data_IF_297629517374
#
_entry.id   IF_297629517374
#
_cell.length_a   1.000
_cell.length_b   1.000
_cell.length_c   1.000
_cell.angle_alpha   90.00
_cell.angle_beta   90.00
_cell.angle_gamma   90.00
#
_symmetry.space_group_name_H-M   'P 1'
#
loop_
_entity.id
_entity.type
_entity.pdbx_description
1 polymer ?
#
# COMPACT_ATOMS: atom_id res chain seq x y z
N UNK A 1 0.05 -8.21 17.28
CA UNK A 1 0.29 -7.20 16.56
C UNK A 1 1.11 -5.89 17.04
N UNK A 2 0.56 -5.25 17.80
CA UNK A 2 1.18 -4.29 18.13
C UNK A 2 2.61 -3.99 18.52
N UNK A 3 2.94 -5.24 19.22
CA UNK A 3 4.54 -4.86 19.97
C UNK A 3 5.49 -5.31 18.34
N UNK A 4 5.57 -5.77 16.78
CA UNK A 4 6.16 -5.67 16.09
C UNK A 4 6.12 -4.01 15.41
N UNK A 5 4.60 -3.94 15.09
CA UNK A 5 4.64 -2.73 14.49
C UNK A 5 5.63 -1.82 15.02
N UNK A 6 5.67 -1.07 16.46
CA UNK A 6 6.41 -0.59 17.16
C UNK A 6 8.15 0.10 16.63
N UNK A 7 8.66 -1.46 16.54
CA UNK A 7 10.19 -1.06 16.21
C UNK A 7 10.06 -1.18 14.65
N UNK A 8 9.30 -1.32 13.38
CA UNK A 8 9.28 -1.12 12.42
C UNK A 8 8.75 0.39 12.15
N UNK A 9 8.30 1.25 12.80
CA UNK A 9 8.04 2.76 12.89
C UNK A 9 8.72 3.24 13.18
N UNK A 10 9.37 2.70 14.08
CA UNK A 10 10.72 3.34 14.98
C UNK A 10 12.16 3.49 13.74
N UNK A 11 12.10 2.23 13.12
CA UNK A 11 13.02 2.38 11.86
C UNK A 11 12.76 3.25 10.95
N UNK A 12 11.36 3.10 10.60
CA UNK A 12 11.08 3.85 9.35
C UNK A 12 11.08 5.60 9.98
N UNK A 13 10.60 6.28 11.31
CA UNK A 13 11.12 7.61 11.65
C UNK A 13 12.44 7.71 11.54
N UNK A 14 13.55 6.73 11.70
CA UNK A 14 14.89 6.25 11.59
C UNK A 14 15.50 6.86 10.47
N UNK A 15 14.75 5.92 9.52
CA UNK A 15 15.19 6.06 7.64
C UNK A 15 14.63 7.64 7.27
N UNK A 16 13.63 8.18 7.90
CA UNK A 16 13.34 9.40 7.46
C UNK A 16 14.01 10.75 7.88
N UNK A 17 14.54 10.48 9.45
CA UNK A 17 15.30 11.53 9.91
C UNK A 17 16.65 11.57 9.36
N UNK A 18 17.50 10.28 9.08
CA UNK A 18 18.91 10.38 8.60
C UNK A 18 18.75 10.81 7.24
N UNK A 19 17.64 10.78 6.35
CA UNK A 19 17.10 11.26 4.88
C UNK A 19 16.72 12.40 4.82
N UNK A 20 16.55 13.16 5.86
CA UNK A 20 16.42 14.49 6.12
C UNK A 20 17.76 15.03 7.12
N UNK A 21 18.27 14.88 7.45
CA UNK A 21 19.50 15.10 7.73
C UNK A 21 20.58 14.75 6.47
N UNK A 22 20.56 14.08 5.50
CA UNK A 22 21.65 13.94 5.07
C UNK A 22 21.04 14.87 3.82
N UNK A 23 20.08 15.55 3.43
CA UNK A 23 19.26 16.54 2.70
C UNK A 23 20.07 17.87 2.92
N UNK A 24 19.74 18.13 3.87
CA UNK A 24 20.39 19.32 4.66
C UNK A 24 21.83 19.41 4.37
N UNK A 25 22.97 18.38 4.46
CA UNK A 25 24.22 18.55 4.08
C UNK A 25 24.54 18.31 2.14
N UNK A 26 23.53 17.66 1.19
CA UNK A 26 23.97 17.47 0.34
C UNK A 26 23.65 18.70 -0.82
N UNK A 27 24.18 18.23 -1.88
CA UNK A 27 23.81 19.35 -3.25
C UNK A 27 22.87 18.62 -3.68
N UNK A 28 22.16 20.03 -4.36
CA UNK A 28 21.34 20.28 -5.51
C UNK A 28 20.87 18.97 -6.15
N UNK A 29 21.31 18.25 -6.65
CA UNK A 29 21.06 16.96 -7.08
C UNK A 29 20.55 15.85 -6.30
N UNK A 30 21.72 15.49 -5.22
CA UNK A 30 21.52 14.63 -4.13
C UNK A 30 20.13 14.85 -3.77
N UNK A 31 19.36 16.34 -3.17
CA UNK A 31 18.23 16.42 -2.73
C UNK A 31 17.00 16.05 -3.84
N UNK A 32 17.20 16.04 -4.49
CA UNK A 32 16.06 15.59 -5.97
C UNK A 32 15.79 14.18 -5.68
N UNK A 33 17.13 13.56 -5.99
CA UNK A 33 16.79 11.69 -5.77
C UNK A 33 16.38 11.21 -4.09
N UNK A 34 16.62 12.20 -2.82
CA UNK A 34 16.12 11.90 -1.63
C UNK A 34 14.70 12.23 -1.52
N UNK A 35 13.82 13.37 -2.46
CA UNK A 35 12.74 13.39 -2.48
C UNK A 35 12.02 12.36 -3.13
N UNK A 36 12.63 11.65 -4.24
CA UNK A 36 11.76 10.77 -5.39
C UNK A 36 11.87 9.65 -4.12
N UNK A 37 12.93 9.24 -3.48
CA UNK A 37 12.90 7.82 -2.31
C UNK A 37 12.25 8.47 -1.58
N UNK A 38 11.76 9.43 -0.69
CA UNK A 38 10.47 9.47 0.18
C UNK A 38 9.39 9.35 -0.53
N UNK A 39 9.17 10.09 -1.64
CA UNK A 39 8.26 9.89 -2.42
C UNK A 39 7.68 8.30 -2.57
N UNK A 40 9.11 7.80 -2.36
CA UNK A 40 8.55 5.95 -3.53
C UNK A 40 7.98 5.60 -1.53
N UNK A 41 8.99 5.31 -0.77
CA UNK A 41 8.50 4.86 0.74
C UNK A 41 7.05 5.42 1.27
N UNK A 42 6.63 6.70 0.74
CA UNK A 42 5.43 6.67 1.05
C UNK A 42 4.10 6.13 0.20
N UNK A 43 4.31 6.15 -1.37
CA UNK A 43 3.38 5.33 -2.22
C UNK A 43 3.65 3.83 -1.49
N UNK A 44 4.86 3.15 -1.58
CA UNK A 44 5.06 1.58 -1.04
C UNK A 44 4.50 1.59 0.46
N UNK A 45 3.78 2.47 1.18
CA UNK A 45 3.27 2.34 2.68
C UNK A 45 1.68 2.39 2.00
N UNK A 46 1.03 3.69 1.40
CA UNK A 46 0.19 4.13 1.04
C UNK A 46 -0.64 2.85 0.18
N UNK A 47 -0.73 2.54 -0.65
CA UNK A 47 -0.89 1.94 -1.91
C UNK A 47 -1.10 -0.11 -1.24
N UNK A 48 -0.16 -0.24 -0.83
CA UNK A 48 -0.71 -1.61 -0.42
C UNK A 48 -1.59 -1.70 0.43
N UNK A 49 -1.25 -0.86 1.88
CA UNK A 49 -2.32 -0.67 2.56
C UNK A 49 -3.90 -0.47 2.12
N UNK A 50 -3.82 0.49 1.53
CA UNK A 50 -5.14 0.52 1.02
C UNK A 50 -5.81 -0.20 0.00
N UNK A 51 -5.12 -1.35 -0.59
CA UNK A 51 -5.43 -2.71 -0.94
C UNK A 51 -5.91 -4.17 -0.09
N UNK A 52 -5.21 -3.41 0.90
CA UNK A 52 -5.75 -4.16 2.39
C UNK A 52 -7.12 -4.02 3.14
N UNK A 53 -6.60 -2.80 3.19
CA UNK A 53 -7.80 -2.21 4.29
C UNK A 53 -9.05 -1.71 3.90
N UNK A 54 -9.47 -1.45 2.05
CA UNK A 54 -10.33 -1.88 1.73
C UNK A 54 -11.60 -3.00 1.42
N UNK A 55 -10.82 -3.71 1.31
CA UNK A 55 -11.35 -5.21 0.47
C UNK A 55 -11.74 -5.63 2.49
N UNK A 56 -11.05 -5.51 3.24
CA UNK A 56 -10.80 -5.86 5.04
C UNK A 56 -12.18 -5.18 5.50
N UNK A 57 -12.33 -3.70 5.58
CA UNK A 57 -13.66 -3.14 6.10
C UNK A 57 -14.51 -3.66 5.35
N UNK A 58 -14.77 -3.64 4.13
CA UNK A 58 -16.04 -4.30 3.16
C UNK A 58 -16.26 -5.70 3.13
N UNK A 59 -15.70 -6.53 4.27
CA UNK A 59 -15.89 -7.80 3.99
C UNK A 59 -16.20 -7.90 5.40
N UNK A 60 -15.67 -6.77 6.52
CA UNK A 60 -16.32 -6.97 7.97
C UNK A 60 -17.29 -6.51 7.50
N UNK A 61 -18.03 -5.26 6.79
CA UNK A 61 -19.54 -4.99 6.68
C UNK A 61 -20.26 -5.82 6.03
N UNK A 62 -20.08 -6.31 4.90
CA UNK A 62 -20.58 -8.12 4.87
C UNK A 62 -21.05 -8.74 5.56
N UNK A 63 -20.08 -9.43 6.56
CA UNK A 63 -20.41 -10.15 7.72
C UNK A 63 -20.98 -9.57 8.85
N UNK A 64 -21.09 -8.05 9.07
CA UNK A 64 -21.74 -7.74 10.40
C UNK A 64 -23.07 -7.08 9.85
N UNK A 65 -23.80 -6.48 8.33
CA UNK A 65 -24.84 -6.25 8.00
C UNK A 65 -25.94 -7.30 8.46
N UNK A 66 -26.07 -8.30 7.91
CA UNK A 66 -26.90 -9.54 8.26
C UNK A 66 -26.85 -9.35 9.73
N UNK A 67 -26.24 -9.18 10.93
CA UNK A 67 -26.47 -9.53 12.14
C UNK A 67 -27.57 -8.46 12.70
N UNK A 68 -26.79 -7.04 12.03
CA UNK A 68 -27.86 -5.72 12.21
C UNK A 68 -28.91 -5.04 11.72
N UNK A 69 -29.17 -5.97 10.88
CA UNK A 69 -30.41 -5.72 10.15
C UNK A 69 -30.84 -6.91 9.39
N UNK A 70 -32.30 -6.99 9.36
CA UNK A 70 -32.76 -8.34 8.45
C UNK A 70 -32.67 -7.90 6.84
N UNK A 71 -31.30 -8.38 6.73
CA UNK A 71 -31.25 -8.43 4.99
C UNK A 71 -31.35 -9.66 4.63
N UNK A 72 -32.46 -9.34 3.95
CA UNK A 72 -33.19 -10.96 3.64
C UNK A 72 -32.11 -11.96 2.70
N UNK A 73 -32.70 -13.03 1.88
CA UNK A 73 -31.43 -13.80 1.31
C UNK A 73 -31.06 -13.45 0.19
N UNK A 74 -31.31 -12.51 -0.34
CA UNK A 74 -30.33 -12.35 -1.62
C UNK A 74 -29.56 -11.60 -1.34
N UNK A 75 -29.43 -10.23 -0.25
CA UNK A 75 -28.46 -10.18 0.14
C UNK A 75 -27.16 -11.14 0.51
N UNK A 76 -27.33 -11.99 1.47
CA UNK A 76 -27.12 -13.69 1.85
C UNK A 76 -25.86 -13.99 0.72
N UNK A 77 -26.80 -14.06 -0.27
CA UNK A 77 -26.30 -14.62 -1.91
C UNK A 77 -25.24 -13.77 -2.06
N UNK A 78 -25.32 -12.62 -1.91
CA UNK A 78 -23.97 -11.66 -2.60
C UNK A 78 -23.28 -11.39 -2.05
N UNK A 79 -23.14 -11.32 -0.49
CA UNK A 79 -22.47 -11.45 0.41
C UNK A 79 -20.92 -12.42 0.46
N UNK A 80 -21.85 -13.91 0.22
CA UNK A 80 -21.34 -15.13 0.08
C UNK A 80 -20.25 -15.26 -1.38
N UNK A 81 -21.06 -14.23 -2.90
CA UNK A 81 -19.91 -14.26 -3.85
C UNK A 81 -19.01 -13.41 -3.16
N UNK A 82 -19.21 -12.07 -2.94
CA UNK A 82 -18.07 -10.61 -2.44
C UNK A 82 -16.78 -10.75 -1.68
N UNK A 83 -17.52 -12.37 -0.23
CA UNK A 83 -16.38 -12.29 0.21
C UNK A 83 -15.05 -12.89 -0.45
N UNK A 84 -15.58 -13.98 -0.87
CA UNK A 84 -13.83 -14.64 -1.23
C UNK A 84 -13.33 -13.58 -2.50
N UNK A 85 -14.14 -12.90 -3.09
CA UNK A 85 -13.97 -11.82 -4.02
C UNK A 85 -12.67 -10.85 -3.74
N UNK A 86 -12.85 -10.11 -2.07
CA UNK A 86 -12.04 -9.29 -1.12
C UNK A 86 -11.41 -10.15 -0.82
N UNK A 87 -11.10 -11.68 -0.54
CA UNK A 87 -10.07 -12.23 0.47
C UNK A 87 -9.04 -12.20 -1.03
N UNK A 88 -9.45 -12.63 -2.31
CA UNK A 88 -8.14 -12.72 -3.42
C UNK A 88 -7.81 -11.01 -3.52
N UNK A 89 -8.26 -10.05 -3.36
CA UNK A 89 -7.78 -8.75 -3.34
C UNK A 89 -6.74 -8.84 -1.77
N UNK A 90 -7.12 -9.49 -0.67
CA UNK A 90 -6.31 -9.43 0.11
C UNK A 90 -4.84 -9.93 0.26
N UNK A 91 -4.98 -10.97 -0.55
CA UNK A 91 -3.91 -12.05 -0.79
C UNK A 91 -3.34 -11.75 -1.97
N UNK A 92 -3.73 -10.93 -2.65
CA UNK A 92 -2.94 -9.95 -3.58
C UNK A 92 -1.79 -8.82 -3.48
N UNK A 93 -2.11 -8.28 -2.14
CA UNK A 93 -1.60 -7.14 -1.43
C UNK A 93 -0.16 -7.20 -1.70
N UNK A 94 0.76 -8.84 -1.52
CA UNK A 94 2.09 -8.66 -1.79
C UNK A 94 2.41 -8.63 -2.87
N UNK A 95 1.88 -8.78 -4.27
CA UNK A 95 1.90 -8.27 -5.57
C UNK A 95 2.06 -7.19 -5.74
N UNK A 96 0.47 -6.49 -5.45
CA UNK A 96 0.92 -4.90 -5.14
C UNK A 96 1.64 -4.01 -4.74
N UNK A 97 2.64 -4.58 -3.45
CA UNK A 97 3.36 -4.26 -2.53
C UNK A 97 4.81 -4.03 -3.83
N UNK A 98 5.06 -5.72 -4.17
CA UNK A 98 5.95 -5.51 -4.95
C UNK A 98 6.29 -5.07 -6.49
N UNK A 99 4.96 -4.64 -7.09
CA UNK A 99 5.00 -3.85 -8.56
C UNK A 99 4.57 -2.26 -7.88
N UNK A 100 4.83 -1.73 -6.30
CA UNK A 100 4.54 -0.72 -5.95
C UNK A 100 6.31 -0.52 -5.75
N UNK A 101 7.30 -1.18 -5.36
CA UNK A 101 8.99 -1.29 -5.06
C UNK A 101 8.82 -0.90 -6.21
N UNK A 102 8.76 -1.77 -7.38
CA UNK A 102 9.42 -1.79 -9.30
C UNK A 102 9.48 -0.37 -9.96
N UNK A 103 7.56 -0.26 -9.26
CA UNK A 103 7.00 1.20 -9.78
C UNK A 103 8.12 2.55 -9.95
N UNK A 104 8.53 2.64 -8.17
CA UNK A 104 8.91 3.80 -7.58
C UNK A 104 10.21 3.25 -7.95
N UNK A 105 10.85 1.83 -8.80
CA UNK A 105 12.90 2.18 -9.01
C UNK A 105 12.65 3.03 -10.24
N UNK A 106 13.73 3.37 -9.44
CA UNK A 106 14.31 4.95 -11.31
C UNK A 106 14.41 3.98 -12.36
N UNK A 107 15.42 2.91 -11.87
CA UNK A 107 15.10 2.00 -13.26
C UNK A 107 14.16 1.96 -14.26
N UNK A 108 13.23 1.20 -13.31
CA UNK A 108 12.37 0.45 -14.18
C UNK A 108 11.12 1.45 -14.38
N UNK A 109 11.14 2.42 -13.88
CA UNK A 109 10.45 3.92 -14.21
C UNK A 109 10.98 4.14 -15.67
N UNK A 110 12.21 4.60 -15.70
CA UNK A 110 12.29 4.94 -17.19
C UNK A 110 12.28 3.81 -18.14
N UNK A 111 12.45 2.73 -17.96
CA UNK A 111 12.14 1.44 -19.04
C UNK A 111 10.61 1.27 -19.50
N UNK A 112 10.28 1.77 -18.66
CA UNK A 112 8.55 1.59 -18.49
C UNK A 112 8.51 3.07 -19.48
N UNK A 113 8.74 4.43 -19.29
CA UNK A 113 8.37 5.59 -20.01
C UNK A 113 9.44 5.25 -21.12
N UNK A 114 10.05 4.76 -21.54
CA UNK A 114 10.65 4.32 -22.92
C UNK A 114 10.20 3.50 -23.64
N UNK A 115 9.25 2.55 -22.72
CA UNK A 115 8.32 1.28 -23.62
C UNK A 115 7.01 2.34 -23.81
N UNK A 116 6.51 3.15 -23.02
CA UNK A 116 5.03 3.98 -23.64
C UNK A 116 5.44 4.96 -24.59
N UNK A 117 6.60 5.55 -24.63
CA UNK A 117 6.74 6.53 -25.22
C UNK A 117 7.28 6.21 -26.71
N UNK A 118 7.31 4.89 -27.06
CA UNK A 118 7.56 4.13 -28.44
C UNK A 118 6.80 3.72 -28.61
#
# INVERSE_FOLDING_TARGET
AATISIPIMAMLGQLVIDMKRGARKASTATRRYQRLAVRSLILQGIVPSLVYIIPFYANACLEFAPTIFELGEQFNRFAAVISPVNWIFITKHTFVSSLTILYCSPSYRRKFLALIAR
#
